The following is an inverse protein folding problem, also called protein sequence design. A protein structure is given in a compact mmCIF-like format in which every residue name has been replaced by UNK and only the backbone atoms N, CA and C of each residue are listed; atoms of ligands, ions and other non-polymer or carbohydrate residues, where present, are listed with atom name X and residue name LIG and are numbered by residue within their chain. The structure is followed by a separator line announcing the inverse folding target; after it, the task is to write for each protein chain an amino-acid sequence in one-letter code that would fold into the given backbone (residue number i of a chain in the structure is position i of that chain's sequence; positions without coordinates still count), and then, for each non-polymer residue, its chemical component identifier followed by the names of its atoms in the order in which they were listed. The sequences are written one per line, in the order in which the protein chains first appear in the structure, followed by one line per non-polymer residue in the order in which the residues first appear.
data_IF_388811091137
#
_entry.id   IF_388811091137
#
_cell.length_a   1.000
_cell.length_b   1.000
_cell.length_c   1.000
_cell.angle_alpha   90.00
_cell.angle_beta   90.00
_cell.angle_gamma   90.00
#
_symmetry.space_group_name_H-M   'P 1'
#
loop_
_entity.id
_entity.type
_entity.pdbx_description
1 polymer ?
#
# COMPACT_ATOMS: atom_id res chain seq x y z
N UNK A 1 -26.25 5.88 6.13
CA UNK A 1 -25.11 5.81 4.69
C UNK A 1 -24.07 5.87 5.72
N UNK A 2 -23.65 4.49 5.67
CA UNK A 2 -21.57 4.49 5.92
C UNK A 2 -20.86 5.29 5.80
N UNK A 3 -20.11 6.01 6.89
CA UNK A 3 -19.60 7.07 6.80
C UNK A 3 -18.16 6.20 6.56
N UNK A 4 -16.84 6.61 5.56
CA UNK A 4 -15.50 5.94 5.46
C UNK A 4 -14.01 7.14 5.48
N UNK A 5 -13.61 6.54 6.05
CA UNK A 5 -12.42 7.82 5.82
C UNK A 5 -10.79 6.87 5.12
N UNK A 6 -9.93 7.30 4.44
CA UNK A 6 -8.79 6.87 4.02
C UNK A 6 -7.40 7.40 5.19
N UNK A 7 -6.86 6.94 5.44
CA UNK A 7 -6.03 6.72 6.84
C UNK A 7 -4.51 6.26 5.96
N UNK A 8 -3.75 7.22 6.01
CA UNK A 8 -1.82 6.45 6.12
C UNK A 8 -1.65 5.84 7.31
N UNK A 9 -0.95 4.74 6.80
CA UNK A 9 -0.78 3.59 8.48
C UNK A 9 0.98 3.46 7.73
N UNK A 10 1.25 3.01 9.12
CA UNK A 10 2.89 2.71 9.00
C UNK A 10 2.73 1.26 9.78
N UNK A 11 3.58 0.02 9.11
CA UNK A 11 4.07 -1.09 10.15
C UNK A 11 5.72 -1.25 10.17
N UNK A 12 5.82 -0.52 11.76
CA UNK A 12 7.25 -1.01 11.75
C UNK A 12 7.89 -2.06 11.52
N UNK A 13 9.50 -1.91 10.72
CA UNK A 13 9.48 -3.21 10.79
C UNK A 13 10.73 -4.18 11.74
N UNK A 14 10.75 -5.23 11.88
CA UNK A 14 11.50 -5.38 13.42
C UNK A 14 12.77 -5.88 12.80
N UNK A 15 13.89 -4.60 12.37
CA UNK A 15 15.20 -4.84 12.31
C UNK A 15 15.65 -4.69 13.62
N UNK A 16 16.52 -6.00 14.05
CA UNK A 16 17.13 -6.05 15.20
C UNK A 16 18.20 -4.49 15.66
N UNK A 17 18.09 -3.87 16.55
CA UNK A 17 19.08 -2.86 17.01
C UNK A 17 18.99 -1.18 16.17
N UNK A 18 17.73 -1.28 15.15
CA UNK A 18 17.38 -0.37 14.23
C UNK A 18 15.58 -0.35 13.93
N UNK A 19 14.88 0.22 14.95
CA UNK A 19 13.73 -0.10 14.95
C UNK A 19 12.71 0.94 14.01
N UNK A 20 13.78 1.82 13.41
CA UNK A 20 13.03 2.96 12.95
C UNK A 20 12.94 2.92 10.95
N UNK A 21 12.71 1.88 10.64
CA UNK A 21 12.30 1.66 9.48
C UNK A 21 10.97 1.30 8.98
N UNK A 22 9.98 1.57 8.31
CA UNK A 22 8.88 1.95 8.35
C UNK A 22 8.39 1.24 6.78
N UNK A 23 7.04 0.32 6.58
CA UNK A 23 6.63 -0.17 5.72
C UNK A 23 5.06 1.00 5.63
N UNK A 24 4.98 1.90 4.50
CA UNK A 24 3.33 2.63 4.47
C UNK A 24 3.00 1.46 3.76
N UNK A 25 1.40 1.73 3.94
CA UNK A 25 -0.04 1.52 3.23
C UNK A 25 -1.12 2.21 3.62
N UNK A 26 -2.48 2.21 2.93
CA UNK A 26 -3.74 2.84 3.00
C UNK A 26 -4.39 2.00 3.84
N UNK A 27 -5.36 3.07 4.46
CA UNK A 27 -6.31 2.33 5.19
C UNK A 27 -7.88 2.47 4.67
N UNK A 28 -8.69 2.04 4.59
CA UNK A 28 -10.27 2.60 4.62
C UNK A 28 -10.82 2.07 5.73
N UNK A 29 -11.15 2.63 6.34
CA UNK A 29 -11.88 2.70 7.49
C UNK A 29 -13.45 3.10 7.56
N UNK A 30 -14.40 2.42 8.56
CA UNK A 30 -15.46 2.58 8.50
C UNK A 30 -15.45 3.44 10.39
N UNK A 31 -16.08 4.90 9.76
CA UNK A 31 -15.79 5.88 10.76
C UNK A 31 -16.90 5.63 12.18
N UNK A 32 -17.92 5.22 11.92
CA UNK A 32 -19.29 4.81 13.08
C UNK A 32 -19.01 4.05 13.77
N UNK A 33 -18.07 2.69 13.48
CA UNK A 33 -17.58 1.15 14.25
C UNK A 33 -16.01 1.22 14.31
N UNK A 34 -15.66 2.45 13.63
CA UNK A 34 -13.82 1.84 13.95
C UNK A 34 -13.57 0.76 12.81
N UNK A 35 -14.14 0.43 12.44
CA UNK A 35 -13.74 -0.60 11.77
C UNK A 35 -12.37 -0.54 10.23
N UNK A 36 -11.87 -1.74 10.29
CA UNK A 36 -10.66 -1.20 9.01
C UNK A 36 -11.25 -2.03 8.31
N UNK A 37 -12.00 -1.85 6.75
CA UNK A 37 -12.48 -2.52 5.77
C UNK A 37 -11.52 -2.87 4.74
N UNK A 38 -10.42 -2.52 4.58
CA UNK A 38 -9.82 -2.60 3.54
C UNK A 38 -8.79 -2.13 3.65
N UNK A 39 -7.47 -2.68 3.01
CA UNK A 39 -6.13 -1.73 3.02
C UNK A 39 -5.21 -1.93 1.58
N UNK A 40 -4.38 -1.14 1.37
CA UNK A 40 -3.80 -1.23 -0.01
C UNK A 40 -2.40 -0.66 0.07
N UNK A 41 -2.19 -1.98 -0.52
CA UNK A 41 0.04 -1.86 -0.06
C UNK A 41 0.21 -2.39 -1.43
N UNK A 42 1.69 -1.94 -1.25
CA UNK A 42 2.89 -2.58 -2.09
C UNK A 42 3.57 -3.69 -1.57
N UNK A 43 3.62 -4.72 -1.83
CA UNK A 43 4.02 -6.00 -0.91
C UNK A 43 4.63 -6.89 -1.88
N UNK A 44 6.34 -7.00 -1.77
CA UNK A 44 7.03 -8.59 -2.32
C UNK A 44 5.80 -9.72 -2.34
N UNK A 45 6.72 -10.19 -3.35
CA UNK A 45 5.43 -11.48 -3.83
C UNK A 45 6.80 -11.88 -4.62
N UNK A 46 7.02 -13.56 -4.16
CA UNK A 46 7.26 -14.46 -4.64
C UNK A 46 6.61 -14.84 -5.97
N UNK A 47 7.59 -14.54 -7.20
CA UNK A 47 7.26 -15.27 -8.83
C UNK A 47 7.17 -16.65 -8.78
N UNK A 48 7.40 -17.31 -8.32
CA UNK A 48 7.89 -18.77 -7.91
C UNK A 48 6.11 -19.33 -7.73
N UNK A 49 5.37 -19.10 -6.56
CA UNK A 49 4.49 -19.39 -5.36
C UNK A 49 3.35 -18.61 -6.07
N UNK A 50 3.38 -17.22 -6.41
CA UNK A 50 2.28 -16.10 -6.05
C UNK A 50 2.00 -15.96 -4.63
N UNK A 51 2.94 -16.49 -3.79
CA UNK A 51 3.11 -15.65 -2.56
C UNK A 51 3.11 -14.35 -2.01
N UNK A 52 2.43 -13.63 -0.76
CA UNK A 52 3.18 -12.48 -0.29
C UNK A 52 4.19 -13.00 0.83
N UNK A 53 5.20 -11.80 0.45
CA UNK A 53 6.29 -11.60 1.47
C UNK A 53 6.53 -10.83 2.01
N UNK A 54 6.30 -10.69 3.47
CA UNK A 54 6.26 -9.55 4.08
C UNK A 54 7.31 -8.30 4.13
N UNK A 55 8.43 -8.67 4.03
CA UNK A 55 9.84 -8.47 3.34
C UNK A 55 10.52 -9.45 2.70
N UNK A 56 10.90 -8.75 0.84
CA UNK A 56 11.46 -9.63 -0.05
C UNK A 56 13.05 -9.77 -0.01
N UNK A 57 13.49 -10.79 0.29
CA UNK A 57 14.94 -11.51 0.54
C UNK A 57 15.64 -11.96 -0.32
N UNK A 58 15.02 -12.18 -1.83
CA UNK A 58 15.52 -13.15 -2.60
C UNK A 58 14.76 -12.27 -4.27
N UNK A 59 15.76 -11.73 -4.79
CA UNK A 59 15.77 -11.79 -6.16
C UNK A 59 14.64 -11.57 -7.17
N UNK A 60 13.98 -12.76 -7.06
CA UNK A 60 12.58 -13.85 -7.33
C UNK A 60 11.79 -13.40 -7.16
N UNK A 61 11.85 -12.33 -6.36
CA UNK A 61 10.66 -11.47 -6.24
C UNK A 61 10.21 -10.34 -7.11
N UNK A 62 8.86 -10.28 -6.83
CA UNK A 62 8.31 -8.77 -7.61
C UNK A 62 7.31 -8.07 -6.76
N UNK A 63 7.79 -7.12 -6.94
CA UNK A 63 6.62 -5.71 -6.14
C UNK A 63 5.36 -5.63 -6.70
N UNK A 64 4.75 -6.21 -6.34
CA UNK A 64 3.01 -6.00 -6.45
C UNK A 64 1.83 -5.11 -5.83
N UNK A 65 1.20 -4.47 -6.29
CA UNK A 65 -0.26 -4.00 -5.57
C UNK A 65 -0.88 -4.90 -5.47
N UNK A 66 -1.82 -4.52 -4.03
CA UNK A 66 -2.33 -5.60 -3.60
C UNK A 66 -3.96 -4.83 -2.91
N UNK A 67 -5.41 -4.97 -2.99
CA UNK A 67 -5.59 -4.28 -1.82
C UNK A 67 -6.26 -5.73 -1.31
N UNK A 68 -6.76 -5.64 -0.23
CA UNK A 68 -6.78 -6.40 0.75
C UNK A 68 -8.17 -6.56 1.51
N UNK A 69 -9.38 -6.69 1.14
CA UNK A 69 -10.90 -6.64 1.59
C UNK A 69 -11.14 -7.14 2.55
N UNK A 70 -11.60 -7.06 4.02
CA UNK A 70 -11.84 -7.72 4.75
C UNK A 70 -12.79 -7.60 5.45
N UNK A 71 -13.99 -6.56 4.53
CA UNK A 71 -15.47 -6.63 5.32
C UNK A 71 -16.06 -6.86 3.93
N UNK A 72 -16.89 -8.34 4.44
CA UNK A 72 -17.64 -8.98 3.33
C UNK A 72 -18.82 -8.19 2.26
N UNK A 73 -19.08 -7.14 3.15
CA UNK A 73 -20.18 -5.76 2.42
C UNK A 73 -19.75 -5.70 1.55
N UNK A 74 -18.93 -5.08 1.98
CA UNK A 74 -17.88 -4.27 0.80
C UNK A 74 -16.93 -4.62 -0.44
N UNK A 75 -16.41 -5.96 0.01
CA UNK A 75 -16.23 -6.48 -0.92
C UNK A 75 -16.77 -7.07 -1.92
N UNK A 76 -18.30 -7.95 -1.45
CA UNK A 76 -19.29 -8.21 -2.52
C UNK A 76 -20.10 -6.85 -3.20
N UNK A 77 -19.92 -5.65 -2.76
CA UNK A 77 -20.28 -4.61 -3.22
C UNK A 77 -19.43 -4.19 -4.37
N UNK A 78 -18.44 -4.53 -3.95
CA UNK A 78 -17.67 -3.86 -5.16
C UNK A 78 -16.67 -4.79 -6.16
N UNK A 79 -16.89 -5.91 -5.44
CA UNK A 79 -16.61 -7.50 -6.53
C UNK A 79 -14.71 -7.30 -6.09
N UNK A 80 -14.86 -7.55 -5.23
CA UNK A 80 -13.21 -8.02 -4.49
C UNK A 80 -12.77 -9.16 -3.71
N UNK A 81 -12.29 -9.94 -4.13
CA UNK A 81 -11.69 -10.88 -3.34
C UNK A 81 -11.25 -10.40 -1.47
N UNK A 82 -12.22 -10.87 -0.84
CA UNK A 82 -12.11 -11.11 0.72
C UNK A 82 -10.35 -11.91 0.74
N UNK A 83 -9.78 -11.01 1.75
CA UNK A 83 -8.36 -11.51 1.97
C UNK A 83 -8.47 -11.40 3.82
N UNK A 84 -7.08 -12.72 4.20
CA UNK A 84 -7.11 -12.20 5.68
C UNK A 84 -5.62 -12.11 5.72
N UNK A 85 -4.68 -11.66 4.89
CA UNK A 85 -3.18 -11.24 5.03
C UNK A 85 -3.31 -9.64 5.54
N UNK A 86 -3.08 -9.23 6.50
CA UNK A 86 -2.40 -7.54 6.99
C UNK A 86 -1.38 -7.37 7.80
N UNK A 87 -1.25 -6.60 7.67
CA UNK A 87 0.35 -6.17 8.37
C UNK A 87 -0.52 -5.48 9.81
N UNK A 88 0.23 -5.33 10.80
CA UNK A 88 0.20 -4.74 11.66
C UNK A 88 0.21 -3.42 11.57
N UNK A 89 -1.17 -2.19 12.27
CA UNK A 89 -0.85 -0.95 12.13
C UNK A 89 -0.42 -0.63 13.24
N UNK A 90 0.65 -0.41 13.52
CA UNK A 90 1.69 0.36 14.49
C UNK A 90 1.17 2.11 15.12
N UNK A 91 1.18 2.70 13.41
CA UNK A 91 0.58 4.25 13.60
C UNK A 91 -0.09 4.32 12.59
N UNK A 92 -0.96 5.34 12.92
CA UNK A 92 -1.88 5.46 11.89
C UNK A 92 -2.63 6.88 11.80
N UNK A 93 -2.41 7.89 10.43
CA UNK A 93 -2.98 9.03 10.27
C UNK A 93 -4.66 9.11 9.13
N UNK A 94 -5.45 10.17 9.84
CA UNK A 94 -6.65 10.05 9.03
C UNK A 94 -6.06 11.21 7.91
N UNK A 95 -6.41 11.13 6.98
CA UNK A 95 -5.77 11.77 5.62
C UNK A 95 -6.97 12.30 4.89
N UNK A 96 -7.93 11.46 4.59
CA UNK A 96 -9.23 11.96 3.91
C UNK A 96 -9.90 11.58 4.21
N UNK A 97 -10.88 12.79 4.59
CA UNK A 97 -12.50 12.26 5.24
C UNK A 97 -13.35 13.68 4.92
N UNK A 98 -14.02 12.85 3.67
CA UNK A 98 -15.07 13.65 2.85
C UNK A 98 -15.79 12.35 2.22
N UNK A 99 -17.05 13.07 1.83
CA UNK A 99 -18.34 11.99 0.67
C UNK A 99 -17.52 11.29 0.32
N UNK A 100 -17.08 11.57 -0.66
CA UNK A 100 -16.22 10.71 -1.87
C UNK A 100 -15.03 10.08 -1.58
N UNK A 101 -14.75 9.73 -0.27
CA UNK A 101 -13.71 8.90 0.48
C UNK A 101 -13.74 7.47 -0.07
N UNK A 102 -14.33 6.92 -1.00
CA UNK A 102 -14.42 5.45 -1.22
C UNK A 102 -14.49 5.37 -3.16
N UNK A 103 -14.71 7.00 -3.19
CA UNK A 103 -14.46 6.68 -5.01
C UNK A 103 -12.89 6.77 -5.46
N UNK A 104 -12.65 8.16 -4.35
CA UNK A 104 -10.83 7.90 -4.38
C UNK A 104 -10.12 6.47 -3.90
N UNK A 105 -10.54 5.73 -3.04
CA UNK A 105 -10.47 4.63 -2.91
C UNK A 105 -10.51 3.45 -4.25
N UNK A 106 -11.90 3.50 -4.72
CA UNK A 106 -12.12 3.11 -5.90
C UNK A 106 -10.92 3.35 -6.87
N UNK A 107 -10.18 4.55 -6.96
CA UNK A 107 -9.22 4.88 -8.20
C UNK A 107 -7.75 4.10 -7.48
N UNK A 108 -7.69 3.77 -6.58
CA UNK A 108 -6.49 3.05 -6.06
C UNK A 108 -6.58 1.42 -6.67
N UNK A 109 -7.67 1.27 -6.18
CA UNK A 109 -7.99 -0.13 -6.57
C UNK A 109 -7.87 0.14 -8.20
N UNK A 110 -8.29 0.63 -9.43
CA UNK A 110 -8.27 0.36 -10.77
C UNK A 110 -6.80 0.29 -11.00
N UNK A 111 -6.00 1.06 -10.51
CA UNK A 111 -4.54 1.16 -10.76
C UNK A 111 -3.93 -0.09 -10.76
N UNK A 112 -4.45 -1.15 -9.90
CA UNK A 112 -3.72 -2.71 -8.90
C UNK A 112 -3.00 -3.26 -10.53
N UNK A 113 -4.05 -2.88 -11.23
CA UNK A 113 -3.61 -4.32 -12.51
C UNK A 113 -2.28 -3.61 -12.98
N UNK A 114 -2.38 -2.15 -13.78
CA UNK A 114 -1.41 -1.42 -14.29
C UNK A 114 -0.79 -1.82 -13.66
N UNK A 115 -0.22 -1.05 -12.33
CA UNK A 115 0.96 -1.20 -11.76
C UNK A 115 1.69 -2.70 -11.75
N UNK A 116 0.75 -3.75 -11.83
CA UNK A 116 1.05 -5.22 -11.88
C UNK A 116 1.68 -5.66 -12.51
N UNK A 117 1.45 -5.45 -13.77
CA UNK A 117 1.49 -5.70 -15.25
C UNK A 117 3.09 -4.89 -15.68
N UNK A 118 3.52 -4.10 -15.01
CA UNK A 118 4.71 -3.14 -14.98
C UNK A 118 5.69 -4.36 -14.77
N UNK A 119 5.39 -4.84 -13.52
CA UNK A 119 6.40 -6.98 -13.56
C UNK A 119 7.69 -6.21 -12.56
N UNK A 120 7.30 -4.87 -12.13
CA UNK A 120 8.86 -4.43 -11.04
C UNK A 120 9.45 -5.42 -10.47
N UNK A 121 10.55 -5.62 -10.27
CA UNK A 121 11.54 -6.37 -9.58
C UNK A 121 11.63 -5.91 -7.69
N UNK A 122 11.22 -6.81 -6.98
CA UNK A 122 11.52 -5.91 -5.75
C UNK A 122 12.64 -6.21 -4.92
N UNK A 123 13.15 -4.95 -4.59
CA UNK A 123 14.42 -5.40 -4.27
C UNK A 123 15.07 -6.16 -3.06
N UNK A 124 15.85 -7.27 -2.49
CA UNK A 124 16.29 -7.91 -1.32
C UNK A 124 16.13 -6.81 -0.47
N UNK A 125 15.95 -7.00 0.80
CA UNK A 125 15.66 -6.37 2.02
C UNK A 125 15.02 -4.68 1.67
N UNK A 126 14.05 -4.82 0.27
CA UNK A 126 13.24 -3.46 0.23
C UNK A 126 14.49 -2.28 -0.17
N UNK A 127 15.67 -2.51 -0.32
CA UNK A 127 16.25 -1.49 -0.93
C UNK A 127 17.58 -1.72 -2.26
N UNK A 128 17.84 -0.01 -2.48
CA UNK A 128 18.93 -0.53 -3.25
C UNK A 128 19.95 0.86 -2.89
N UNK A 129 21.32 0.11 -4.03
CA UNK A 129 21.86 1.49 -3.64
C UNK A 129 22.60 2.53 -5.22
N UNK A 130 22.33 3.23 -5.07
CA UNK A 130 22.02 4.53 -3.98
C UNK A 130 20.67 4.14 -3.81
N UNK A 131 19.84 4.93 -2.26
CA UNK A 131 18.73 4.08 -1.85
C UNK A 131 17.84 5.02 -2.61
N UNK A 132 17.95 6.64 -3.22
CA UNK A 132 16.98 7.25 -3.98
C UNK A 132 16.49 6.32 -5.25
N UNK A 133 17.45 5.34 -5.65
CA UNK A 133 16.98 4.24 -6.84
C UNK A 133 16.02 3.31 -6.39
N UNK A 134 15.26 3.26 -5.02
CA UNK A 134 14.58 2.35 -4.50
C UNK A 134 13.24 2.22 -5.09
N UNK A 135 12.62 1.43 -6.10
CA UNK A 135 11.49 1.54 -6.03
C UNK A 135 10.94 -0.04 -5.73
N UNK A 136 9.77 0.33 -4.45
CA UNK A 136 9.90 -1.03 -3.69
C UNK A 136 7.92 -0.60 -2.48
N UNK A 137 7.67 -1.15 -1.71
CA UNK A 137 6.67 -1.09 -0.82
C UNK A 137 5.92 0.58 -1.23
N UNK A 138 6.97 1.40 -0.19
CA UNK A 138 6.75 2.81 -0.06
C UNK A 138 6.51 3.64 -1.55
N UNK A 139 7.31 3.26 -2.43
CA UNK A 139 6.85 3.63 -3.66
C UNK A 139 5.54 3.28 -4.20
N UNK A 140 4.87 2.47 -3.96
CA UNK A 140 3.23 2.02 -4.24
C UNK A 140 2.54 2.80 -3.48
N UNK A 141 2.89 2.64 -2.14
CA UNK A 141 1.94 3.62 -1.53
C UNK A 141 2.15 5.43 -1.79
N UNK A 142 3.10 5.65 -2.37
CA UNK A 142 3.39 6.96 -2.79
C UNK A 142 2.56 7.30 -4.32
N UNK A 143 2.79 5.95 -5.18
CA UNK A 143 2.09 6.17 -6.18
C UNK A 143 0.58 5.95 -5.81
N UNK A 144 -0.39 5.26 -4.68
CA UNK A 144 -1.55 5.17 -4.36
C UNK A 144 -2.40 6.75 -3.95
N UNK A 145 -1.37 7.10 -3.45
CA UNK A 145 -1.75 8.59 -3.15
C UNK A 145 -1.82 9.38 -4.07
N UNK A 146 -1.09 9.80 -5.32
CA UNK A 146 -1.55 10.19 -6.42
C UNK A 146 -2.81 9.52 -7.15
N UNK A 147 -2.42 8.19 -7.63
CA UNK A 147 -3.86 7.84 -8.20
C UNK A 147 -5.04 8.20 -7.39
N UNK A 148 -5.34 7.95 -5.90
CA UNK A 148 -6.12 8.69 -5.00
C UNK A 148 -6.94 9.95 -5.09
N UNK A 149 -5.80 10.47 -5.35
CA UNK A 149 -5.97 12.09 -5.16
C UNK A 149 -6.03 12.72 -4.29
N UNK A 150 -5.48 11.86 -3.40
CA UNK A 150 -5.08 12.13 -1.57
C UNK A 150 -3.97 12.63 -1.52
N UNK A 151 -3.13 13.63 -0.05
CA UNK A 151 -2.40 14.15 0.15
C UNK A 151 -1.43 12.82 0.61
N UNK A 152 -0.05 13.15 -0.25
CA UNK A 152 0.99 11.81 0.86
C UNK A 152 1.19 12.14 2.31
N UNK A 153 1.34 11.39 3.04
CA UNK A 153 1.76 11.26 4.32
C UNK A 153 2.82 10.45 4.70
N UNK A 154 3.62 11.46 5.82
CA UNK A 154 4.93 10.54 6.03
C UNK A 154 4.95 10.75 7.56
N UNK A 155 5.02 9.51 8.32
CA UNK A 155 6.13 9.79 9.99
C UNK A 155 6.90 10.17 10.23
N UNK A 156 6.89 11.22 11.06
CA UNK A 156 8.35 11.92 11.48
C UNK A 156 9.21 10.94 12.52
N UNK A 157 10.15 10.90 12.18
CA UNK A 157 11.09 9.46 12.92
C UNK A 157 11.41 8.57 12.69
N UNK A 158 10.67 7.86 11.49
CA UNK A 158 10.77 6.58 10.76
C UNK A 158 11.77 6.82 9.11
N UNK A 159 12.23 5.64 8.81
CA UNK A 159 13.28 5.75 7.93
C UNK A 159 12.43 4.97 6.29
N UNK A 160 11.56 6.08 5.63
CA UNK A 160 10.36 4.90 4.66
C UNK A 160 11.39 5.06 3.53
N UNK A 161 12.31 4.08 3.26
CA UNK A 161 13.14 4.13 1.80
C UNK A 161 12.41 4.32 0.99
N UNK A 162 12.31 4.69 -0.22
CA UNK A 162 11.72 4.03 -0.72
C UNK A 162 10.29 5.19 -1.66
N UNK A 163 10.01 5.57 -0.82
CA UNK A 163 9.10 6.93 -0.29
C UNK A 163 9.29 8.32 -1.36
N UNK A 164 10.08 8.72 -1.99
CA UNK A 164 10.04 9.89 -2.57
C UNK A 164 9.80 9.14 -4.24
N UNK A 165 10.28 7.75 -4.56
CA UNK A 165 9.42 7.34 -5.65
C UNK A 165 8.31 7.39 -5.73
N UNK A 166 8.13 7.25 -6.79
CA UNK A 166 6.55 7.32 -7.71
C UNK A 166 6.55 6.45 -8.73
N UNK A 167 5.85 5.60 -9.38
CA UNK A 167 5.27 5.09 -10.66
C UNK A 167 4.08 5.34 -11.29
N UNK A 168 3.53 6.24 -10.70
CA UNK A 168 2.55 7.31 -11.13
C UNK A 168 2.94 7.31 -12.83
N UNK A 169 3.65 8.36 -12.99
CA UNK A 169 4.45 8.71 -14.71
C UNK A 169 4.04 7.68 -15.54
N UNK A 170 4.69 6.70 -14.69
CA UNK A 170 4.87 5.15 -15.55
C UNK A 170 2.85 4.23 -15.91
N UNK A 171 2.24 4.73 -15.26
CA UNK A 171 0.91 4.39 -15.44
C UNK A 171 -0.20 5.14 -15.42
N UNK A 172 0.08 6.40 -15.40
CA UNK A 172 -1.32 7.78 -15.91
C UNK A 172 -1.78 7.42 -16.99
N UNK A 173 -1.09 7.24 -17.79
CA UNK A 173 -1.69 6.93 -19.22
C UNK A 173 -2.60 6.01 -19.48
N UNK A 174 -3.14 4.73 -18.58
CA UNK A 174 -3.48 3.49 -18.54
C UNK A 174 -4.40 3.10 -17.89
N UNK A 175 -4.82 4.34 -17.23
CA UNK A 175 -5.81 4.48 -15.79
C UNK A 175 -7.35 5.18 -16.13
#
# INVERSE_FOLDING_TARGET
MQKYCIQAAMFQLPIPFFNRFAHDFWILREIESNTVIAQLHGLATSRKSGNIVPIGYNKDHSLKAYCIAYDTEFANQYGLQQGTFALPIHVHRTVYLKEDCVQHWLQGIKAIKTINDLDLNYPPYGFTIPLSATINSNSIYHTFAQVMEIPLHTFDGFFHIGIEGSIYDQIKYHL
#
